data_IF_043547853150
#
_entry.id   IF_043547853150
#
_cell.length_a   1.000
_cell.length_b   1.000
_cell.length_c   1.000
_cell.angle_alpha   90.00
_cell.angle_beta   90.00
_cell.angle_gamma   90.00
#
_symmetry.space_group_name_H-M   'P 1'
#
loop_
_entity.id
_entity.type
_entity.pdbx_description
1 polymer ?
#
# COMPACT_ATOMS: atom_id res chain seq x y z
N UNK A 1 8.45 6.35 8.57
CA UNK A 1 7.83 7.21 7.28
C UNK A 1 8.32 8.92 7.10
N UNK A 2 8.37 9.48 8.03
CA UNK A 2 8.76 10.67 7.78
C UNK A 2 10.41 10.68 7.37
N UNK A 3 11.30 10.38 7.58
CA UNK A 3 12.63 9.98 6.99
C UNK A 3 12.61 10.06 5.89
N UNK A 4 11.79 9.51 5.46
CA UNK A 4 12.26 8.61 3.72
C UNK A 4 11.46 9.91 2.90
N UNK A 5 10.08 10.67 3.40
CA UNK A 5 9.40 11.41 2.78
C UNK A 5 10.48 12.78 2.95
N UNK A 6 11.34 13.21 4.12
CA UNK A 6 12.44 13.74 3.75
C UNK A 6 13.59 13.69 3.10
N UNK A 7 14.41 12.70 2.68
CA UNK A 7 14.99 12.51 2.01
C UNK A 7 14.80 12.46 0.24
N UNK A 8 13.31 11.79 0.29
CA UNK A 8 12.58 12.12 -1.12
C UNK A 8 12.64 13.61 -1.81
N UNK A 9 12.78 14.33 -0.87
CA UNK A 9 12.67 15.65 -1.26
C UNK A 9 14.35 16.14 -1.61
N UNK A 10 15.33 15.11 -1.06
CA UNK A 10 16.49 15.60 -1.35
C UNK A 10 17.87 14.98 -2.30
N UNK A 11 17.33 13.72 -2.31
CA UNK A 11 17.88 12.70 -2.89
C UNK A 11 17.28 12.27 -4.14
N UNK A 12 18.19 11.64 -4.94
CA UNK A 12 17.33 11.21 -5.83
C UNK A 12 17.10 9.63 -6.07
N UNK A 13 15.98 9.12 -6.51
CA UNK A 13 15.62 7.90 -6.33
C UNK A 13 16.14 6.55 -6.11
N UNK A 14 17.13 6.46 -6.53
CA UNK A 14 17.99 5.01 -6.39
C UNK A 14 19.18 5.52 -5.10
N UNK A 15 19.58 6.62 -5.25
CA UNK A 15 20.29 6.42 -3.31
C UNK A 15 19.30 7.01 -2.44
N UNK A 16 18.35 6.80 -2.58
CA UNK A 16 16.99 6.27 -1.15
C UNK A 16 17.46 4.44 -0.83
N UNK A 17 17.32 5.11 0.45
CA UNK A 17 17.38 3.36 1.29
C UNK A 17 16.50 2.72 1.01
N UNK A 18 16.43 1.22 0.96
CA UNK A 18 15.09 0.46 0.70
C UNK A 18 14.77 0.41 2.44
N UNK A 19 15.62 0.19 3.01
CA UNK A 19 15.28 0.14 4.52
C UNK A 19 15.63 0.91 5.88
N UNK A 20 15.02 1.74 6.58
CA UNK A 20 15.61 2.05 7.37
C UNK A 20 15.20 2.02 8.93
N UNK A 21 16.96 1.21 9.75
CA UNK A 21 16.51 0.39 10.98
C UNK A 21 17.38 1.64 11.96
N UNK A 22 16.08 1.92 13.29
CA UNK A 22 16.14 2.79 14.25
C UNK A 22 17.21 2.00 15.25
N UNK A 23 17.63 2.38 15.91
CA UNK A 23 18.76 2.27 16.74
C UNK A 23 18.82 3.31 18.18
N UNK A 24 18.71 2.79 18.99
CA UNK A 24 19.19 3.19 20.49
C UNK A 24 20.41 3.92 20.41
N UNK A 25 21.21 2.90 20.22
CA UNK A 25 22.94 3.57 19.79
C UNK A 25 23.32 2.98 19.02
N UNK A 26 24.45 2.97 18.21
CA UNK A 26 25.78 2.70 17.33
C UNK A 26 26.57 1.58 18.20
N UNK A 27 26.10 0.26 17.37
CA UNK A 27 27.53 -0.37 18.17
C UNK A 27 28.90 -0.06 17.42
N UNK A 28 29.49 0.06 18.23
CA UNK A 28 31.09 0.50 18.45
C UNK A 28 32.14 -0.83 18.54
N UNK A 29 32.92 -1.00 17.78
CA UNK A 29 34.07 -1.72 18.23
C UNK A 29 34.70 -1.00 19.47
N UNK A 30 36.19 -1.59 20.10
CA UNK A 30 36.99 -1.55 20.84
C UNK A 30 38.14 -0.28 20.73
N UNK A 31 37.62 -0.14 19.46
CA UNK A 31 38.50 1.29 18.94
C UNK A 31 37.69 2.24 18.85
N UNK A 32 36.47 2.17 19.00
CA UNK A 32 35.37 3.82 18.80
C UNK A 32 35.11 4.01 17.71
N UNK A 33 35.13 2.49 15.88
CA UNK A 33 34.48 2.50 14.82
C UNK A 33 33.01 1.90 14.88
N UNK A 34 32.37 2.27 14.24
CA UNK A 34 30.94 1.59 13.80
C UNK A 34 31.16 -0.53 13.45
N UNK A 35 30.72 -0.82 14.38
CA UNK A 35 30.81 -2.15 14.30
C UNK A 35 29.98 -2.90 13.28
N UNK A 36 30.01 -3.00 12.08
CA UNK A 36 28.91 -3.38 11.36
C UNK A 36 28.66 -4.48 11.42
N UNK A 37 28.77 -5.76 11.92
CA UNK A 37 28.82 -7.11 12.30
C UNK A 37 27.85 -7.08 13.31
N UNK A 38 27.82 -5.82 14.27
CA UNK A 38 27.09 -6.08 15.24
C UNK A 38 25.89 -4.88 14.98
N UNK A 39 25.35 -4.69 13.97
CA UNK A 39 24.38 -4.49 13.31
C UNK A 39 23.41 -5.03 13.23
N UNK A 40 21.82 -4.87 13.75
CA UNK A 40 20.81 -5.69 13.87
C UNK A 40 20.46 -6.41 12.36
N UNK A 41 20.55 -7.66 11.83
CA UNK A 41 20.42 -7.85 10.61
C UNK A 41 18.71 -7.57 9.83
N UNK A 42 18.21 -7.47 8.90
CA UNK A 42 17.17 -6.74 8.32
C UNK A 42 15.76 -7.56 9.12
N UNK A 43 16.31 -9.03 8.71
CA UNK A 43 15.40 -10.70 9.27
C UNK A 43 14.86 -10.33 10.54
N UNK A 44 15.81 -9.83 11.49
CA UNK A 44 15.41 -9.83 13.32
C UNK A 44 14.28 -8.88 13.18
N UNK A 45 14.22 -7.43 12.17
CA UNK A 45 12.98 -6.59 12.63
C UNK A 45 12.15 -7.43 11.92
N UNK A 46 11.80 -8.16 10.74
CA UNK A 46 10.55 -8.98 10.51
C UNK A 46 10.06 -9.96 11.26
N UNK A 47 10.74 -10.07 12.42
CA UNK A 47 10.02 -11.08 13.89
C UNK A 47 9.09 -9.88 14.68
N UNK A 48 9.67 -8.45 14.83
CA UNK A 48 9.15 -7.10 15.22
C UNK A 48 7.88 -7.16 14.62
N UNK A 49 7.47 -6.99 13.16
CA UNK A 49 6.50 -6.80 12.50
C UNK A 49 5.13 -7.91 12.70
N UNK A 50 6.01 -9.02 13.21
CA UNK A 50 5.10 -10.21 13.48
C UNK A 50 4.60 -10.21 14.73
N UNK A 51 4.32 -9.21 15.38
CA UNK A 51 3.82 -8.79 16.84
C UNK A 51 2.86 -8.03 16.65
N UNK A 52 2.81 -7.17 15.83
CA UNK A 52 1.60 -6.18 15.27
C UNK A 52 0.70 -7.26 13.50
N UNK A 53 1.17 -8.27 13.46
CA UNK A 53 0.42 -8.87 12.23
C UNK A 53 -1.11 -8.79 12.76
N UNK A 54 -1.76 -8.33 11.48
CA UNK A 54 -3.19 -8.44 11.55
C UNK A 54 -3.44 -9.44 9.92
N UNK A 55 -4.10 -10.59 9.91
CA UNK A 55 -3.99 -11.09 9.14
C UNK A 55 -5.33 -10.20 7.97
N UNK A 56 -5.80 -10.64 7.18
CA UNK A 56 -6.47 -10.50 5.72
C UNK A 56 -8.17 -11.04 6.09
N UNK A 57 -9.29 -9.55 6.43
CA UNK A 57 -10.01 -10.25 6.41
C UNK A 57 -11.25 -9.89 5.62
N UNK A 58 -10.72 -9.87 4.57
CA UNK A 58 -12.10 -9.39 3.03
C UNK A 58 -11.41 -10.28 1.67
N UNK A 59 -11.70 -11.13 1.19
CA UNK A 59 -11.23 -11.42 -0.10
C UNK A 59 -10.48 -10.53 -1.42
N UNK A 60 -10.76 -9.43 -0.51
CA UNK A 60 -9.56 -8.20 -1.84
C UNK A 60 -8.15 -8.41 -0.70
N UNK A 61 -8.90 -8.06 0.70
CA UNK A 61 -7.11 -8.20 0.99
C UNK A 61 -6.79 -9.53 1.69
N UNK A 62 -7.36 -10.58 1.30
CA UNK A 62 -6.16 -11.73 1.10
C UNK A 62 -5.15 -11.85 -0.71
N UNK A 63 -6.44 -11.40 -1.24
CA UNK A 63 -5.72 -11.28 -2.76
C UNK A 63 -4.52 -10.25 -3.13
N UNK A 64 -4.49 -9.30 -2.32
CA UNK A 64 -3.32 -8.65 -2.55
C UNK A 64 -2.73 -8.90 -1.57
N UNK A 65 -2.35 -9.48 -0.39
CA UNK A 65 -1.26 -9.88 0.41
C UNK A 65 -1.16 -11.53 -0.29
N UNK A 66 -1.47 -12.27 -0.67
CA UNK A 66 -0.90 -13.05 -1.32
C UNK A 66 0.07 -12.68 -2.59
N UNK A 67 -0.64 -11.53 -3.33
CA UNK A 67 0.55 -11.08 -4.51
C UNK A 67 1.71 -10.25 -3.92
N UNK A 68 1.80 -9.54 -2.62
CA UNK A 68 2.70 -8.55 -1.68
C UNK A 68 3.25 -9.76 -1.75
N UNK A 69 2.94 -10.95 -0.71
CA UNK A 69 3.84 -12.10 -0.03
C UNK A 69 4.97 -12.68 -1.36
N UNK A 70 4.30 -13.03 -2.66
CA UNK A 70 4.93 -13.07 -3.26
C UNK A 70 5.76 -12.58 -4.16
N UNK A 71 5.77 -11.56 -4.15
CA UNK A 71 6.32 -9.98 -5.16
C UNK A 71 7.71 -9.59 -3.92
N UNK A 72 7.55 -9.70 -2.39
CA UNK A 72 8.49 -9.04 -1.65
C UNK A 72 9.05 -10.70 -0.89
N UNK A 73 8.82 -11.94 -1.53
CA UNK A 73 9.59 -13.36 -0.87
C UNK A 73 8.76 -12.93 0.24
N UNK A 74 8.06 -12.99 1.24
CA UNK A 74 7.89 -13.06 2.71
C UNK A 74 6.57 -14.24 3.24
N UNK A 75 6.83 -14.92 3.98
CA UNK A 75 5.56 -16.04 4.26
C UNK A 75 4.28 -15.22 4.05
N UNK A 76 4.33 -13.96 4.47
CA UNK A 76 2.98 -13.71 5.08
C UNK A 76 3.15 -11.76 4.93
N UNK A 77 2.10 -11.24 4.99
CA UNK A 77 1.65 -9.91 4.87
C UNK A 77 0.74 -9.57 5.91
N UNK A 78 1.05 -8.55 6.53
CA UNK A 78 -0.59 -8.13 7.25
C UNK A 78 -1.02 -6.48 6.78
N UNK A 79 -1.71 -6.57 7.12
CA UNK A 79 -2.96 -5.68 6.32
C UNK A 79 -2.82 -4.26 6.51
N UNK A 80 -1.69 -3.72 7.77
CA UNK A 80 -0.98 -2.44 8.37
C UNK A 80 0.56 -2.58 8.11
N UNK A 81 0.87 -3.50 7.72
CA UNK A 81 2.45 -3.71 7.01
C UNK A 81 2.40 -2.27 6.03
N UNK A 82 3.53 -1.82 6.27
CA UNK A 82 3.87 -1.10 5.48
C UNK A 82 4.79 -1.30 4.37
N UNK A 83 4.23 -1.20 2.76
CA UNK A 83 4.59 -1.92 1.69
C UNK A 83 6.59 -1.29 1.68
N UNK A 84 6.98 -0.26 1.94
CA UNK A 84 8.42 0.08 2.02
C UNK A 84 9.01 -0.67 3.44
N UNK A 85 8.36 -0.43 4.30
CA UNK A 85 8.84 -1.04 6.07
C UNK A 85 9.35 -2.84 5.27
N UNK A 86 8.56 -3.18 4.58
CA UNK A 86 8.20 -4.66 4.36
C UNK A 86 9.57 -4.97 3.16
N UNK A 87 10.39 -3.58 3.16
CA UNK A 87 11.48 -3.74 2.06
C UNK A 87 10.96 -3.55 0.44
N UNK A 88 9.45 -3.11 0.59
CA UNK A 88 9.23 -2.56 -0.98
C UNK A 88 10.11 -1.43 -1.62
N UNK A 89 10.12 -1.66 -3.25
CA UNK A 89 10.46 -0.18 -3.58
C UNK A 89 10.39 0.05 -5.09
N UNK A 90 10.38 0.59 -5.83
CA UNK A 90 10.05 1.43 -7.22
C UNK A 90 9.16 0.02 -8.31
N UNK A 91 10.22 -0.63 -8.56
CA UNK A 91 10.49 -2.00 -9.32
C UNK A 91 9.80 -2.53 -8.82
N UNK A 92 9.41 -3.00 -7.40
CA UNK A 92 8.52 -4.11 -6.63
C UNK A 92 7.08 -3.13 -6.72
N UNK A 93 7.03 -2.04 -6.88
CA UNK A 93 5.84 -1.41 -6.54
C UNK A 93 5.05 -1.60 -7.94
N UNK A 94 5.46 -1.87 -9.31
CA UNK A 94 5.37 -1.46 -10.82
C UNK A 94 5.12 -3.37 -10.75
N UNK A 95 5.63 -3.77 -10.18
CA UNK A 95 5.52 -5.89 -10.16
C UNK A 95 4.08 -5.78 -9.18
N UNK A 96 4.34 -5.43 -8.39
CA UNK A 96 2.72 -5.01 -7.72
C UNK A 96 1.81 -4.95 -8.32
N UNK A 97 1.42 -3.95 -8.80
CA UNK A 97 0.26 -3.05 -9.55
C UNK A 97 0.23 -3.77 -10.95
N UNK A 98 1.39 -4.23 -11.75
CA UNK A 98 0.84 -4.65 -12.96
C UNK A 98 0.29 -6.15 -12.78
N UNK A 99 0.85 -7.21 -11.50
CA UNK A 99 -0.36 -8.10 -10.92
C UNK A 99 -1.53 -7.62 -10.19
N UNK A 100 -1.70 -6.76 -9.73
CA UNK A 100 -3.10 -6.47 -9.13
C UNK A 100 -4.17 -5.85 -10.65
N UNK A 101 -3.50 -5.38 -11.09
CA UNK A 101 -4.83 -4.92 -12.24
C UNK A 101 -5.76 -6.26 -12.49
N UNK A 102 -4.96 -6.88 -13.29
CA UNK A 102 -5.37 -8.02 -14.32
C UNK A 102 -6.18 -9.11 -13.25
N UNK A 103 -5.77 -9.23 -11.50
CA UNK A 103 -6.16 -10.15 -10.82
C UNK A 103 -7.49 -9.35 -10.46
N UNK A 104 -7.80 -7.77 -10.09
CA UNK A 104 -8.93 -6.97 -9.46
C UNK A 104 -9.56 -6.48 -10.91
N UNK A 105 -9.08 -6.88 -11.55
CA UNK A 105 -10.11 -6.18 -12.95
C UNK A 105 -10.02 -4.69 -13.01
N UNK A 106 -9.58 -3.96 -12.35
CA UNK A 106 -9.82 -2.41 -12.11
C UNK A 106 -8.36 -1.51 -12.52
N UNK A 107 -7.87 -0.49 -12.40
CA UNK A 107 -7.27 0.54 -13.38
C UNK A 107 -6.21 0.82 -11.66
N UNK A 108 -5.51 0.36 -11.11
CA UNK A 108 -4.75 0.97 -10.09
C UNK A 108 -3.19 1.53 -11.13
N UNK A 109 -3.61 3.07 -10.52
CA UNK A 109 -2.08 3.97 -10.61
C UNK A 109 -1.41 4.04 -10.06
N UNK A 110 0.15 3.77 -10.42
CA UNK A 110 1.19 3.07 -9.61
C UNK A 110 1.42 4.15 -8.03
N UNK A 111 0.95 5.34 -8.29
CA UNK A 111 1.30 6.32 -7.26
C UNK A 111 -0.08 6.04 -6.39
N UNK A 112 -0.86 5.48 -6.72
CA UNK A 112 -1.88 4.70 -5.46
C UNK A 112 -0.92 3.77 -3.88
N UNK A 113 -0.05 3.31 -4.51
CA UNK A 113 0.32 2.54 -3.83
C UNK A 113 1.50 3.18 -2.50
N UNK A 114 1.79 4.52 -3.29
CA UNK A 114 2.98 4.99 -3.03
C UNK A 114 1.90 5.81 -1.67
N UNK A 115 1.00 6.35 -1.80
CA UNK A 115 0.00 7.39 -1.29
C UNK A 115 -0.97 6.26 -0.14
N UNK A 116 -1.08 5.04 -0.74
CA UNK A 116 -1.99 4.20 0.02
C UNK A 116 -0.87 3.24 0.03
N UNK A 117 0.41 2.59 1.08
CA UNK A 117 1.52 1.99 1.49
C UNK A 117 0.85 0.73 1.96
N UNK A 118 -0.10 0.82 2.48
CA UNK A 118 -1.01 -0.67 3.45
C UNK A 118 -1.90 -1.60 2.51
N UNK A 119 -1.87 -2.64 2.85
CA UNK A 119 -3.27 -3.60 2.18
C UNK A 119 -4.19 -3.03 2.82
N UNK A 120 -4.51 -2.47 3.73
CA UNK A 120 -6.17 -2.05 4.45
C UNK A 120 -6.73 -0.83 3.62
N UNK A 121 -5.80 -0.04 3.42
CA UNK A 121 -5.46 1.30 3.17
C UNK A 121 -6.44 1.12 1.50
N UNK A 122 -5.21 0.04 0.66
CA UNK A 122 -5.53 0.26 -1.00
C UNK A 122 -6.72 -0.60 -1.30
N UNK A 123 -6.91 -1.95 -0.44
CA UNK A 123 -8.47 -2.48 -0.66
C UNK A 123 -9.50 -1.31 -0.51
N UNK A 124 -9.48 -0.44 0.72
CA UNK A 124 -11.04 0.16 0.49
C UNK A 124 -10.43 0.92 -0.45
N UNK A 125 -9.34 1.91 -1.28
CA UNK A 125 -9.54 2.81 -2.31
C UNK A 125 -10.21 1.89 -3.48
N UNK A 126 -9.52 0.47 -3.47
CA UNK A 126 -10.22 -0.57 -4.71
C UNK A 126 -11.78 -0.39 -4.74
N UNK A 127 -11.70 -1.00 -3.29
CA UNK A 127 -13.54 -1.39 -3.53
C UNK A 127 -14.37 -0.13 -4.02
N UNK A 128 -14.07 1.40 -3.37
CA UNK A 128 -14.47 2.66 -3.96
C UNK A 128 -14.19 2.68 -5.26
N UNK A 129 -12.90 2.57 -5.64
CA UNK A 129 -13.18 2.67 -7.38
C UNK A 129 -14.05 1.45 -7.75
N UNK A 130 -14.54 0.09 -7.32
CA UNK A 130 -15.42 -0.97 -7.89
C UNK A 130 -16.52 -0.30 -8.10
N UNK A 131 -17.13 0.13 -6.96
CA UNK A 131 -18.19 1.08 -6.69
C UNK A 131 -18.46 1.71 -7.93
N UNK A 132 -17.24 2.85 -8.11
CA UNK A 132 -17.63 4.18 -8.97
C UNK A 132 -17.71 3.16 -10.54
N UNK A 133 -16.60 2.25 -10.72
CA UNK A 133 -17.20 1.60 -11.88
C UNK A 133 -18.29 0.57 -12.50
N UNK A 134 -19.06 0.42 -11.55
CA UNK A 134 -20.40 -0.88 -11.52
C UNK A 134 -21.60 -0.38 -11.72
N UNK A 135 -21.65 1.46 -11.15
CA UNK A 135 -22.96 2.24 -11.59
C UNK A 135 -23.73 2.25 -10.30
N UNK A 136 -23.70 3.74 -9.89
CA UNK A 136 -25.27 3.78 -9.00
C UNK A 136 -26.15 2.79 -9.92
N UNK A 137 -26.99 2.09 -9.13
CA UNK A 137 -28.63 1.81 -9.44
C UNK A 137 -28.94 2.77 -9.98
N UNK A 138 -28.83 2.65 -11.36
CA UNK A 138 -29.75 3.14 -12.45
C UNK A 138 -31.71 3.53 -11.95
N UNK A 139 -31.64 4.19 -10.54
CA UNK A 139 -33.19 4.17 -10.29
C UNK A 139 -33.42 5.57 -9.27
N UNK A 140 -33.34 6.73 -9.93
CA UNK A 140 -34.02 7.80 -9.25
C UNK A 140 -34.14 8.98 -10.39
N UNK A 141 -34.39 8.83 -12.22
CA UNK A 141 -35.00 9.30 -12.71
C UNK A 141 -36.42 8.99 -13.25
N UNK A 142 -37.19 9.15 -12.66
CA UNK A 142 -39.07 9.21 -13.14
C UNK A 142 -39.68 9.72 -12.46
N UNK A 143 -40.22 10.75 -12.41
CA UNK A 143 -41.45 11.79 -12.18
C UNK A 143 -41.17 12.93 -11.45
N UNK A 144 -41.69 13.42 -12.90
CA UNK A 144 -42.39 15.27 -12.76
C UNK A 144 -42.30 15.76 -14.25
N UNK A 145 -43.23 14.77 -14.63
CA UNK A 145 -44.20 15.49 -16.19
C UNK A 145 -45.02 16.25 -15.09
N UNK A 146 -45.12 17.12 -15.07
CA UNK A 146 -46.13 18.30 -14.82
C UNK A 146 -46.71 18.55 -16.12
N UNK A 147 -48.23 17.94 -16.25
CA UNK A 147 -48.88 18.33 -18.00
C UNK A 147 -49.50 20.00 -16.97
N UNK A 148 -49.08 20.87 -18.36
CA UNK A 148 -49.95 21.91 -17.83
C UNK A 148 -50.69 21.89 -19.20
N UNK A 149 -52.03 21.60 -18.57
CA UNK A 149 -52.88 21.89 -19.61
C UNK A 149 -53.49 23.53 -19.87
N UNK A 150 -53.63 23.65 -21.33
CA UNK A 150 -54.11 25.05 -21.56
C UNK A 150 -55.62 24.98 -21.50
N UNK A 151 -56.03 25.99 -20.45
CA UNK A 151 -57.75 26.31 -20.60
C UNK A 151 -57.49 27.61 -21.38
N UNK A 152 -58.24 27.40 -22.64
CA UNK A 152 -58.80 28.92 -23.06
C UNK A 152 -60.24 29.39 -22.55
N UNK A 153 -60.09 30.06 -22.29
CA UNK A 153 -61.28 31.39 -22.56
C UNK A 153 -60.54 32.92 -21.99
#
# INVERSE_FOLDING_TARGET
>A
PQLRKFLQGKLPEHLLPNLFVGLETLPLTPNGKIDRNALPQPESMRRDLLINYVAPRTPLEHQIADIWSHVLKLDQVGIHDNFFELGGYSLLAIQIVSRLRPALRVEIPLPMLFELPTIAALAERIETLRWATQGAPSGLMNSSTTDYEEGDL
#
